data_IF_904777844665
#
_entry.id   IF_904777844665
#
_cell.length_a   1.000
_cell.length_b   1.000
_cell.length_c   1.000
_cell.angle_alpha   90.00
_cell.angle_beta   90.00
_cell.angle_gamma   90.00
#
_symmetry.space_group_name_H-M   'P 1'
#
loop_
_entity.id
_entity.type
_entity.pdbx_description
1 polymer ?
#
# COMPACT_ATOMS: atom_id res chain seq x y z
N UNK A 1 -23.24 -9.79 12.09
CA UNK A 1 -21.61 -9.37 11.80
C UNK A 1 -21.23 -10.23 12.56
N UNK A 2 -21.18 -10.65 13.72
CA UNK A 2 -20.77 -11.81 14.23
C UNK A 2 -20.07 -13.13 13.58
N UNK A 3 -21.62 -13.29 12.82
CA UNK A 3 -21.62 -14.94 12.40
C UNK A 3 -20.95 -14.45 10.91
N UNK A 4 -20.65 -13.70 10.32
CA UNK A 4 -19.87 -13.12 8.89
C UNK A 4 -18.56 -13.36 8.96
N UNK A 5 -17.64 -12.86 10.22
CA UNK A 5 -16.41 -13.22 10.72
C UNK A 5 -16.40 -14.43 11.33
N UNK A 6 -17.28 -15.17 11.80
CA UNK A 6 -17.26 -16.71 11.87
C UNK A 6 -16.74 -16.96 11.04
N UNK A 7 -17.77 -16.82 9.78
CA UNK A 7 -17.56 -17.98 8.55
C UNK A 7 -16.22 -17.69 7.93
N UNK A 8 -16.20 -16.33 7.81
CA UNK A 8 -14.52 -15.86 6.78
C UNK A 8 -13.19 -16.44 7.92
N UNK A 9 -13.47 -16.65 9.07
CA UNK A 9 -12.32 -17.17 9.81
C UNK A 9 -12.42 -18.62 9.46
N UNK A 10 -13.35 -19.27 9.53
CA UNK A 10 -13.45 -20.70 9.62
C UNK A 10 -12.97 -21.18 8.13
N UNK A 11 -13.53 -19.95 7.00
CA UNK A 11 -13.24 -20.84 5.21
C UNK A 11 -11.64 -20.91 5.36
N UNK A 12 -11.42 -19.49 6.24
CA UNK A 12 -9.98 -19.42 5.90
C UNK A 12 -8.71 -20.81 6.35
N UNK A 13 -9.11 -20.76 7.60
CA UNK A 13 -9.03 -22.25 8.45
C UNK A 13 -8.90 -23.42 7.74
N UNK A 14 -10.18 -23.44 6.92
CA UNK A 14 -10.52 -24.83 6.09
C UNK A 14 -9.69 -24.96 4.92
N UNK A 15 -8.93 -23.75 4.82
CA UNK A 15 -8.28 -23.36 3.33
C UNK A 15 -6.78 -23.25 3.45
N UNK A 16 -6.25 -22.89 5.01
CA UNK A 16 -4.58 -23.36 4.84
C UNK A 16 -4.04 -24.79 4.90
N UNK A 17 -3.01 -24.12 4.15
CA UNK A 17 -1.85 -25.39 3.97
C UNK A 17 -0.62 -24.69 5.26
N UNK A 18 0.34 -25.91 5.79
CA UNK A 18 0.95 -25.91 6.25
C UNK A 18 2.35 -25.28 5.22
N UNK A 19 2.49 -25.64 4.15
CA UNK A 19 3.82 -25.32 3.01
C UNK A 19 3.34 -23.98 2.76
N UNK A 20 2.27 -23.08 2.72
CA UNK A 20 2.29 -22.20 2.64
C UNK A 20 2.36 -20.93 3.92
N UNK A 21 2.01 -21.65 5.35
CA UNK A 21 2.23 -21.45 6.50
C UNK A 21 3.76 -20.86 6.54
N UNK A 22 4.41 -22.44 6.82
CA UNK A 22 6.32 -22.49 6.34
C UNK A 22 6.79 -21.20 5.81
N UNK A 23 5.82 -21.41 4.34
CA UNK A 23 7.30 -20.03 3.51
C UNK A 23 6.43 -18.51 3.61
N UNK A 24 5.33 -18.31 4.17
CA UNK A 24 5.02 -16.88 4.86
C UNK A 24 6.03 -16.05 5.66
N UNK A 25 6.73 -16.60 6.91
CA UNK A 25 7.39 -16.18 7.45
C UNK A 25 8.90 -15.34 6.60
N UNK A 26 9.20 -16.79 5.69
CA UNK A 26 10.30 -16.06 4.30
C UNK A 26 10.08 -14.43 3.69
N UNK A 27 8.81 -14.15 3.70
CA UNK A 27 8.64 -12.82 2.80
C UNK A 27 8.94 -11.52 3.64
N UNK A 28 9.07 -11.83 4.75
CA UNK A 28 9.04 -10.98 6.23
C UNK A 28 10.22 -10.96 6.94
N UNK A 29 11.04 -9.70 7.53
CA UNK A 29 12.17 -9.37 8.68
C UNK A 29 11.45 -10.60 9.66
N UNK A 30 12.18 -11.07 11.01
CA UNK A 30 12.01 -11.52 11.70
C UNK A 30 10.79 -10.74 12.66
N UNK A 31 11.45 -9.50 12.87
CA UNK A 31 10.65 -8.34 13.43
C UNK A 31 9.53 -7.79 12.39
N UNK A 32 9.26 -8.21 11.37
CA UNK A 32 7.95 -7.78 10.97
C UNK A 32 7.30 -8.64 10.24
N UNK A 33 6.95 -10.02 10.68
CA UNK A 33 6.23 -11.07 10.53
C UNK A 33 4.83 -10.46 10.78
N UNK A 34 4.30 -10.92 9.92
CA UNK A 34 2.68 -11.00 10.05
C UNK A 34 1.92 -11.86 10.60
N UNK A 35 1.22 -12.06 11.08
CA UNK A 35 0.28 -13.45 11.54
C UNK A 35 -0.14 -13.23 10.71
N UNK A 36 -0.39 -15.19 10.07
CA UNK A 36 -0.95 -15.79 8.87
C UNK A 36 -1.60 -16.81 9.33
N UNK A 37 -2.83 -17.34 8.44
CA UNK A 37 -3.19 -18.86 8.51
C UNK A 37 -2.50 -19.66 7.64
N UNK A 38 -2.18 -19.30 6.84
CA UNK A 38 -1.16 -19.85 5.91
C UNK A 38 -2.40 -20.01 4.44
N UNK A 39 -2.85 -19.29 3.96
CA UNK A 39 -3.64 -19.11 2.92
C UNK A 39 -3.04 -18.47 1.24
N UNK A 40 -3.01 -19.17 0.48
CA UNK A 40 -2.80 -18.53 -0.94
C UNK A 40 -2.99 -17.36 -1.15
N UNK A 41 -2.43 -16.06 -1.00
CA UNK A 41 -3.33 -14.74 -1.37
C UNK A 41 -4.28 -14.61 -2.78
N UNK A 42 -3.95 -15.15 -3.51
CA UNK A 42 -5.03 -15.44 -4.27
C UNK A 42 -6.48 -16.31 -4.14
N UNK A 43 -6.43 -16.96 -3.14
CA UNK A 43 -7.53 -17.66 -2.63
C UNK A 43 -8.22 -16.34 -1.61
N UNK A 44 -7.54 -15.96 -0.43
CA UNK A 44 -7.69 -15.08 0.16
C UNK A 44 -8.37 -14.17 -0.74
N UNK A 45 -8.11 -13.74 -1.81
CA UNK A 45 -8.95 -12.32 -2.36
C UNK A 45 -10.11 -13.14 -2.95
N UNK A 46 -10.24 -14.02 -3.36
CA UNK A 46 -11.07 -14.76 -3.44
C UNK A 46 -12.58 -14.91 -2.40
N UNK A 47 -12.24 -15.61 -1.37
CA UNK A 47 -12.70 -15.64 -0.45
C UNK A 47 -13.42 -14.18 -0.14
N UNK A 48 -12.53 -13.22 -0.14
CA UNK A 48 -13.01 -11.76 0.26
C UNK A 48 -14.30 -11.51 -1.03
N UNK A 49 -14.05 -11.56 -2.36
CA UNK A 49 -15.15 -11.22 -3.16
C UNK A 49 -16.78 -12.21 -2.78
N UNK A 50 -16.33 -13.61 -2.53
CA UNK A 50 -17.22 -14.25 -2.32
C UNK A 50 -17.98 -14.12 -1.55
N UNK A 51 -17.33 -13.54 -0.14
CA UNK A 51 -18.13 -12.78 0.85
C UNK A 51 -18.84 -11.20 0.94
N UNK A 52 -18.13 -10.84 0.13
CA UNK A 52 -18.78 -9.72 -0.26
C UNK A 52 -20.01 -9.69 -0.85
N UNK A 53 -20.40 -10.73 -2.11
CA UNK A 53 -21.66 -10.93 -2.68
C UNK A 53 -22.72 -11.69 -1.41
N UNK A 54 -22.68 -11.94 -0.39
CA UNK A 54 -23.45 -12.19 0.55
C UNK A 54 -23.54 -11.21 1.59
N UNK A 55 -23.18 -9.87 1.98
CA UNK A 55 -23.09 -8.56 2.45
C UNK A 55 -23.04 -7.29 1.68
N UNK A 56 -23.46 -7.51 0.19
CA UNK A 56 -23.06 -6.48 -0.75
C UNK A 56 -24.49 -5.30 -0.50
N UNK A 57 -25.71 -5.88 0.21
CA UNK A 57 -26.90 -5.67 0.03
C UNK A 57 -26.93 -4.66 1.75
N UNK A 58 -26.14 -4.87 2.48
CA UNK A 58 -25.65 -4.39 4.22
C UNK A 58 -25.46 -2.83 3.34
N UNK A 59 -25.35 -1.62 4.43
CA UNK A 59 -25.39 -0.48 4.72
C UNK A 59 -24.04 -0.71 4.92
N UNK A 60 -23.28 0.32 4.04
CA UNK A 60 -21.62 0.83 4.10
C UNK A 60 -20.76 0.97 5.35
N UNK A 61 -21.38 1.44 6.83
CA UNK A 61 -20.72 1.34 8.01
C UNK A 61 -20.97 0.73 8.40
N UNK A 62 -21.79 -0.80 7.99
CA UNK A 62 -21.70 -2.44 8.88
C UNK A 62 -20.63 -3.04 8.19
N UNK A 63 -20.54 -2.85 6.77
CA UNK A 63 -19.36 -3.42 6.04
C UNK A 63 -17.70 -2.86 6.50
N UNK A 64 -18.13 -1.51 7.09
CA UNK A 64 -16.39 -0.92 7.37
C UNK A 64 -16.56 -1.37 8.83
N UNK A 65 -17.72 -1.93 9.83
CA UNK A 65 -17.56 -1.99 10.80
C UNK A 65 -16.80 -3.49 10.71
N UNK A 66 -17.25 -4.50 10.27
CA UNK A 66 -16.68 -5.69 9.62
C UNK A 66 -15.24 -6.00 9.22
N UNK A 67 -14.81 -4.69 8.06
CA UNK A 67 -13.62 -4.47 8.07
C UNK A 67 -12.88 -4.01 9.19
N UNK A 68 -13.12 -2.79 10.09
CA UNK A 68 -12.20 -2.69 11.32
C UNK A 68 -12.09 -3.95 12.25
N UNK A 69 -12.95 -5.35 12.14
CA UNK A 69 -13.07 -6.38 13.03
C UNK A 69 -11.88 -7.16 12.42
N UNK A 70 -11.76 -7.22 11.13
CA UNK A 70 -10.38 -8.04 10.45
C UNK A 70 -9.26 -7.31 10.84
N UNK A 71 -9.08 -5.86 10.71
CA UNK A 71 -8.01 -5.52 10.72
C UNK A 71 -7.39 -5.94 12.17
N UNK A 72 -8.16 -5.65 13.02
CA UNK A 72 -8.14 -5.66 15.05
C UNK A 72 -7.52 -7.22 15.10
N UNK A 73 -7.61 -7.80 13.96
CA UNK A 73 -7.28 -9.49 14.69
C UNK A 73 -5.73 -9.92 14.00
N UNK A 74 -4.96 -9.17 13.24
CA UNK A 74 -3.76 -8.58 12.70
C UNK A 74 -3.31 -9.71 11.83
N UNK A 75 -4.20 -10.53 11.48
CA UNK A 75 -4.25 -11.50 10.61
C UNK A 75 -3.97 -11.05 8.89
N UNK A 76 -2.50 -11.22 8.24
CA UNK A 76 -2.05 -10.86 7.37
C UNK A 76 -4.02 -11.09 6.10
N UNK A 77 -3.86 -12.34 6.16
CA UNK A 77 -5.53 -13.00 5.45
C UNK A 77 -6.64 -12.08 5.70
N UNK A 78 -7.08 -11.71 6.71
CA UNK A 78 -8.03 -11.18 7.10
C UNK A 78 -8.11 -9.64 6.85
N UNK A 79 -6.72 -9.04 6.87
CA UNK A 79 -6.36 -7.48 6.71
C UNK A 79 -6.68 -7.50 5.05
N UNK A 80 -5.92 -8.02 4.02
CA UNK A 80 -6.36 -8.36 2.87
C UNK A 80 -8.02 -8.77 2.93
N UNK A 81 -8.65 -9.35 3.38
CA UNK A 81 -9.99 -9.90 2.91
C UNK A 81 -10.74 -8.20 3.25
N UNK A 82 -10.72 -7.66 4.68
CA UNK A 82 -10.98 -6.29 4.77
C UNK A 82 -10.64 -5.40 3.77
N UNK A 83 -9.50 -5.10 3.00
CA UNK A 83 -9.32 -4.08 2.13
C UNK A 83 -10.28 -4.76 0.71
N UNK A 84 -10.69 -6.06 0.44
CA UNK A 84 -11.13 -6.24 -0.59
C UNK A 84 -12.40 -5.96 -0.34
N UNK A 85 -13.07 -5.93 0.94
CA UNK A 85 -14.59 -5.50 1.36
C UNK A 85 -14.51 -4.27 0.99
N UNK A 86 -14.01 -3.48 1.61
CA UNK A 86 -13.39 -1.64 1.34
C UNK A 86 -13.65 -1.55 -0.02
N UNK A 87 -12.47 -1.89 -0.61
CA UNK A 87 -12.68 -1.49 -1.80
C UNK A 87 -13.81 -1.98 -2.89
N UNK A 88 -14.43 -3.26 -2.97
CA UNK A 88 -15.83 -3.28 -3.46
C UNK A 88 -16.50 -2.07 -3.10
N UNK A 89 -16.43 -1.59 -2.35
CA UNK A 89 -17.87 -0.26 -1.81
C UNK A 89 -16.57 1.34 -2.57
N UNK A 90 -16.06 1.18 -3.64
CA UNK A 90 -15.35 2.18 -4.21
C UNK A 90 -16.39 3.39 -4.93
N UNK A 91 -17.52 3.31 -5.63
CA UNK A 91 -18.57 3.48 -5.95
C UNK A 91 -19.62 4.57 -5.08
N UNK A 92 -19.29 4.12 -3.81
CA UNK A 92 -20.11 4.82 -2.39
C UNK A 92 -19.12 5.45 -2.02
N UNK A 93 -18.03 5.51 -2.20
CA UNK A 93 -17.04 6.57 -1.03
C UNK A 93 -17.56 7.95 -1.05
N UNK A 94 -17.09 8.52 0.06
CA UNK A 94 -17.77 9.96 0.42
C UNK A 94 -16.08 10.82 0.95
N UNK A 95 -15.49 11.81 0.89
CA UNK A 95 -15.02 12.56 2.03
C UNK A 95 -14.73 11.87 3.21
N UNK A 96 -15.85 11.60 3.91
CA UNK A 96 -15.51 11.38 5.20
C UNK A 96 -14.34 9.59 5.62
N UNK A 97 -15.21 8.80 4.83
CA UNK A 97 -14.70 7.89 4.14
C UNK A 97 -13.12 7.87 4.68
N UNK A 98 -12.21 8.96 4.80
CA UNK A 98 -11.00 9.06 4.39
C UNK A 98 -10.30 8.66 5.88
N UNK A 99 -10.84 9.73 6.96
CA UNK A 99 -11.08 8.93 7.95
C UNK A 99 -10.70 7.86 9.00
N UNK A 100 -12.08 6.77 8.46
CA UNK A 100 -11.58 5.22 8.89
C UNK A 100 -10.66 4.70 8.41
N UNK A 101 -9.98 5.17 6.66
CA UNK A 101 -8.62 4.35 6.09
C UNK A 101 -7.50 5.21 7.09
N UNK A 102 -7.28 6.49 6.86
CA UNK A 102 -6.41 7.20 7.93
C UNK A 102 -6.35 6.45 9.52
N UNK A 103 -7.27 6.16 10.04
CA UNK A 103 -7.44 5.36 10.97
C UNK A 103 -6.43 3.48 11.11
N UNK A 104 -7.07 3.53 9.88
CA UNK A 104 -6.83 1.69 9.73
C UNK A 104 -5.52 2.03 9.80
N UNK A 105 -4.54 2.64 8.61
CA UNK A 105 -3.48 2.77 7.98
C UNK A 105 -2.55 3.01 10.14
N UNK A 106 -3.23 4.30 10.56
CA UNK A 106 -2.30 4.49 11.57
C UNK A 106 -2.25 3.51 12.69
N UNK A 107 -3.48 2.19 13.20
CA UNK A 107 -3.84 1.69 14.20
C UNK A 107 -3.60 0.77 13.65
N UNK A 108 -3.74 -0.35 12.72
CA UNK A 108 -3.63 -1.53 12.15
C UNK A 108 -2.85 -2.18 11.50
N UNK A 109 -1.99 -1.07 10.36
CA UNK A 109 -1.14 -1.49 9.21
C UNK A 109 0.70 -1.67 10.16
N UNK A 110 0.72 -3.19 10.36
CA UNK A 110 1.90 -3.19 10.80
C UNK A 110 3.17 -4.03 9.75
N UNK A 111 2.90 -4.47 8.41
CA UNK A 111 3.64 -5.13 7.58
C UNK A 111 3.16 -4.18 6.18
N UNK A 112 4.29 -4.26 5.60
CA UNK A 112 4.34 -3.84 4.21
C UNK A 112 3.18 -4.93 3.11
N UNK A 113 2.83 -5.81 3.39
CA UNK A 113 2.10 -6.63 2.27
C UNK A 113 0.29 -5.43 2.81
N UNK A 114 -0.02 -5.73 3.95
CA UNK A 114 -1.14 -5.12 4.37
C UNK A 114 -1.13 -3.91 3.78
N UNK A 115 -0.21 -2.73 4.13
CA UNK A 115 0.18 -1.33 3.84
C UNK A 115 -0.50 -1.53 2.25
N UNK A 116 0.35 -2.20 1.49
CA UNK A 116 0.44 -1.69 -0.17
C UNK A 116 -0.77 -2.15 -0.33
N UNK A 117 -1.44 -3.48 0.00
CA UNK A 117 -3.04 -3.44 -0.29
C UNK A 117 -4.01 -2.80 -0.17
N UNK A 118 -4.15 -2.21 1.13
CA UNK A 118 -4.79 -0.79 1.30
C UNK A 118 -4.61 0.05 0.39
N UNK A 119 -3.17 0.63 0.78
CA UNK A 119 -3.05 2.11 -0.08
C UNK A 119 -2.91 1.79 -2.15
N UNK A 120 -2.87 0.79 -2.15
CA UNK A 120 -2.79 0.56 -3.81
C UNK A 120 -4.17 0.91 -4.51
N UNK A 121 -5.23 0.02 -3.50
CA UNK A 121 -6.57 0.06 -3.76
C UNK A 121 -7.44 1.20 -3.40
N UNK A 122 -7.91 0.77 -2.05
CA UNK A 122 -8.72 1.35 -1.29
C UNK A 122 -8.57 2.35 -1.41
N UNK A 123 -7.35 3.14 -0.84
CA UNK A 123 -6.69 4.61 -0.73
C UNK A 123 -6.25 5.28 -1.76
N UNK A 124 -5.85 4.88 -3.07
CA UNK A 124 -5.54 5.18 -4.50
C UNK A 124 -6.78 5.04 -4.87
N UNK A 125 -7.64 4.58 -5.05
CA UNK A 125 -9.23 4.30 -5.64
C UNK A 125 -10.05 5.83 -4.99
N UNK A 126 -9.94 6.14 -3.47
CA UNK A 126 -10.10 7.31 -2.67
C UNK A 126 -9.49 8.64 -3.67
N UNK A 127 -8.34 8.22 -3.74
CA UNK A 127 -7.88 10.05 -3.86
C UNK A 127 -7.85 10.34 -5.29
N UNK A 128 -8.34 9.13 -5.92
CA UNK A 128 -8.29 9.29 -7.68
C UNK A 128 -9.75 10.24 -7.44
N UNK A 129 -10.84 10.02 -6.55
CA UNK A 129 -12.08 10.49 -6.61
C UNK A 129 -11.83 11.66 -5.81
N UNK A 130 -11.06 11.87 -4.73
CA UNK A 130 -10.87 13.46 -4.34
C UNK A 130 -9.41 13.45 -3.99
N UNK A 131 -9.09 14.13 -5.17
CA UNK A 131 -7.37 14.65 -5.52
C UNK A 131 -7.16 15.45 -4.15
N UNK A 132 -7.70 16.41 -3.72
CA UNK A 132 -7.16 17.10 -2.50
C UNK A 132 -7.18 16.53 -1.50
N UNK A 133 -6.96 15.50 -1.15
CA UNK A 133 -6.86 14.71 0.23
C UNK A 133 -5.04 13.89 -0.12
N UNK A 134 -4.74 14.27 -1.20
CA UNK A 134 -3.06 14.05 -1.14
C UNK A 134 -2.13 14.82 -0.14
N UNK A 135 -3.35 15.82 -0.22
CA UNK A 135 -2.57 16.85 1.01
C UNK A 135 -2.38 16.64 2.25
N UNK A 136 -3.30 15.28 2.95
CA UNK A 136 -3.00 14.64 4.05
C UNK A 136 -2.22 13.36 3.87
N UNK A 137 -1.50 12.84 2.72
CA UNK A 137 -0.83 11.64 2.17
C UNK A 137 0.08 12.63 2.64
N UNK A 138 0.74 13.64 2.17
CA UNK A 138 1.85 14.59 2.53
C UNK A 138 2.19 14.88 3.76
N UNK A 139 0.92 14.83 4.78
CA UNK A 139 1.20 14.51 6.04
C UNK A 139 1.49 13.74 7.06
N UNK A 140 1.11 12.26 6.11
CA UNK A 140 1.42 11.11 6.62
C UNK A 140 3.10 11.23 6.40
N UNK A 141 3.57 11.57 4.93
CA UNK A 141 4.80 11.43 5.06
C UNK A 141 5.80 11.97 5.85
N UNK A 142 5.47 13.03 7.23
CA UNK A 142 6.10 13.41 7.72
C UNK A 142 5.86 12.69 9.39
N UNK A 143 4.96 11.54 9.28
CA UNK A 143 3.99 10.63 10.52
C UNK A 143 5.99 10.40 11.47
N UNK A 144 5.74 10.50 12.58
CA UNK A 144 6.70 9.03 13.44
C UNK A 144 6.15 7.80 13.28
N UNK A 145 4.93 7.89 12.55
CA UNK A 145 4.84 5.80 12.12
C UNK A 145 5.33 5.60 10.56
N UNK A 146 6.25 4.77 10.64
CA UNK A 146 6.66 3.99 9.67
C UNK A 146 5.70 3.79 8.66
N UNK A 147 4.43 3.05 9.00
CA UNK A 147 3.28 2.49 7.89
C UNK A 147 2.66 3.85 7.42
N UNK A 148 2.44 4.91 8.30
CA UNK A 148 1.80 6.40 7.72
C UNK A 148 2.65 6.61 6.18
N UNK A 149 4.07 6.89 6.65
CA UNK A 149 5.23 7.12 5.57
C UNK A 149 5.03 6.77 4.46
N UNK A 150 5.46 4.84 4.71
CA UNK A 150 4.81 4.40 3.25
C UNK A 150 4.13 4.16 2.72
N UNK A 151 3.08 4.52 3.49
CA UNK A 151 1.41 4.36 2.95
C UNK A 151 1.50 5.83 2.15
N UNK A 152 2.08 7.13 2.56
CA UNK A 152 1.66 8.44 1.58
C UNK A 152 2.47 8.22 0.44
N UNK A 153 3.46 7.04 0.01
CA UNK A 153 4.15 7.12 -1.17
C UNK A 153 3.06 6.14 -2.10
N UNK A 154 3.11 4.92 -1.59
CA UNK A 154 2.52 3.76 -2.39
C UNK A 154 1.01 3.97 -2.33
N UNK A 155 0.42 4.51 -1.29
CA UNK A 155 -1.01 4.88 -2.34
C UNK A 155 -1.11 5.94 -3.75
N UNK A 156 -0.15 6.35 -4.21
CA UNK A 156 0.25 7.08 -5.10
C UNK A 156 0.69 5.96 -6.89
N UNK A 157 0.95 4.65 -6.28
CA UNK A 157 1.69 3.84 -7.03
C UNK A 157 0.47 3.95 -8.31
N UNK A 158 -0.62 3.19 -8.29
CA UNK A 158 -1.72 2.70 -9.45
C UNK A 158 -1.61 4.59 -9.89
N UNK A 159 -2.29 5.39 -9.19
CA UNK A 159 -2.52 6.73 -9.96
C UNK A 159 -0.97 7.35 -10.91
N UNK A 160 0.19 6.97 -9.96
CA UNK A 160 1.36 7.58 -10.87
C UNK A 160 1.55 6.82 -12.71
N UNK A 161 1.45 5.08 -12.19
CA UNK A 161 1.48 5.01 -13.50
C UNK A 161 0.07 5.38 -15.03
N UNK A 162 -0.72 5.81 -14.17
CA UNK A 162 -1.98 6.24 -15.49
C UNK A 162 -1.12 7.79 -15.52
N UNK A 163 0.12 8.18 -15.32
CA UNK A 163 0.43 9.56 -15.22
C UNK A 163 0.03 10.73 -14.49
N UNK A 164 -0.49 10.10 -13.56
CA UNK A 164 -1.44 11.17 -12.58
C UNK A 164 -0.69 11.48 -11.50
N UNK A 165 -0.61 13.05 -10.88
CA UNK A 165 -0.14 13.63 -9.52
C UNK A 165 1.49 13.54 -9.14
N UNK A 166 1.69 13.97 -11.08
CA UNK A 166 3.25 14.03 -10.66
C UNK A 166 3.98 15.39 -9.73
N UNK A 167 3.08 16.51 -9.70
CA UNK A 167 3.98 17.03 -9.14
C UNK A 167 3.61 16.57 -7.15
N UNK A 168 2.58 16.39 -6.78
CA UNK A 168 2.66 15.83 -5.68
C UNK A 168 3.47 14.82 -5.05
N UNK A 169 3.74 13.22 -6.15
CA UNK A 169 4.57 12.54 -5.94
C UNK A 169 5.89 13.00 -5.86
N UNK A 170 6.54 13.85 -6.59
CA UNK A 170 7.88 14.63 -5.86
C UNK A 170 7.58 15.48 -4.55
N UNK A 171 6.91 16.23 -4.06
CA UNK A 171 6.49 16.70 -3.02
C UNK A 171 6.80 15.22 -1.69
N UNK A 172 6.16 14.20 -2.29
CA UNK A 172 6.22 13.46 -1.21
C UNK A 172 7.49 12.71 -1.49
N UNK A 173 7.96 12.40 -2.33
CA UNK A 173 9.66 12.02 -2.19
C UNK A 173 10.42 12.73 -2.48
N UNK A 174 10.84 14.45 -2.01
CA UNK A 174 11.16 14.86 -1.47
C UNK A 174 10.85 15.32 0.37
N UNK A 175 9.65 15.00 0.58
CA UNK A 175 9.69 14.90 1.99
C UNK A 175 10.50 13.53 2.57
N UNK A 176 10.22 12.17 2.13
CA UNK A 176 10.72 11.28 2.30
C UNK A 176 12.37 10.78 1.99
N UNK A 177 13.00 11.60 0.84
CA UNK A 177 14.54 11.78 0.42
C UNK A 177 15.45 11.11 1.65
N UNK A 178 15.25 11.62 2.52
CA UNK A 178 16.39 11.10 3.62
C UNK A 178 15.68 10.18 4.78
N UNK A 179 14.56 9.80 4.46
CA UNK A 179 14.13 8.74 5.48
C UNK A 179 15.16 7.54 5.30
N UNK A 180 15.73 6.91 6.61
CA UNK A 180 15.93 5.61 7.27
C UNK A 180 15.44 4.77 6.98
N UNK A 181 14.41 4.29 7.16
CA UNK A 181 13.62 3.03 6.71
C UNK A 181 13.88 2.74 5.63
N UNK A 182 14.21 1.75 5.50
CA UNK A 182 14.26 0.66 4.27
C UNK A 182 12.84 0.68 3.83
N UNK A 183 11.78 0.18 4.19
CA UNK A 183 10.94 -0.20 3.69
C UNK A 183 10.16 1.40 3.33
N UNK A 184 10.14 2.28 3.99
CA UNK A 184 9.95 3.78 3.53
C UNK A 184 10.35 4.18 2.22
N UNK A 185 11.67 3.80 2.36
CA UNK A 185 12.66 3.78 1.07
C UNK A 185 12.73 3.11 -0.18
N UNK A 186 12.32 2.02 0.17
CA UNK A 186 11.64 0.78 -1.00
C UNK A 186 9.98 1.70 -1.66
N UNK A 187 9.37 2.01 -0.62
CA UNK A 187 7.82 2.45 -1.03
C UNK A 187 7.91 3.68 -2.18
N UNK A 188 8.80 5.07 -1.62
CA UNK A 188 8.78 6.17 -1.99
C UNK A 188 9.53 5.87 -3.50
N UNK A 189 10.50 5.15 -3.72
CA UNK A 189 11.54 4.78 -4.73
C UNK A 189 10.25 3.86 -6.08
N UNK A 190 9.57 2.82 -5.17
CA UNK A 190 8.73 2.44 -6.31
C UNK A 190 7.29 3.05 -6.69
N UNK A 191 7.14 4.16 -6.19
CA UNK A 191 6.36 5.26 -6.25
C UNK A 191 6.92 6.18 -7.96
N UNK A 192 8.58 6.56 -7.61
CA UNK A 192 8.87 7.07 -8.49
C UNK A 192 9.02 5.93 -9.49
N UNK A 193 9.62 5.02 -9.38
CA UNK A 193 9.33 3.60 -10.39
C UNK A 193 8.41 3.58 -11.36
N UNK A 194 6.76 3.79 -10.83
CA UNK A 194 5.58 3.90 -11.38
C UNK A 194 5.30 4.93 -12.24
N UNK A 195 5.79 6.19 -11.45
CA UNK A 195 5.57 7.52 -11.82
C UNK A 195 6.38 7.55 -13.51
N UNK A 196 7.78 6.93 -13.64
CA UNK A 196 8.61 6.96 -14.81
C UNK A 196 7.74 6.20 -15.82
N UNK A 197 6.86 5.38 -15.74
CA UNK A 197 6.45 4.73 -16.88
C UNK A 197 5.31 5.40 -18.01
N UNK A 198 5.27 6.76 -17.38
CA UNK A 198 4.53 7.65 -17.60
C UNK A 198 5.13 9.18 -17.80
N UNK A 199 6.18 9.29 -16.96
CA UNK A 199 6.83 10.92 -17.01
C UNK A 199 8.39 10.31 -17.05
N UNK A 200 8.76 9.81 -17.78
CA UNK A 200 10.30 9.25 -17.87
C UNK A 200 11.55 10.29 -17.27
N UNK A 201 11.15 11.10 -18.41
CA UNK A 201 12.24 12.10 -18.24
C UNK A 201 11.89 12.90 -17.22
N UNK A 202 10.96 13.30 -16.74
CA UNK A 202 10.96 14.16 -15.04
C UNK A 202 11.42 13.16 -14.01
N UNK A 203 11.08 11.77 -14.13
CA UNK A 203 11.79 11.19 -13.08
C UNK A 203 12.92 10.89 -13.06
N UNK A 204 13.49 11.12 -14.06
CA UNK A 204 15.23 11.05 -13.97
C UNK A 204 16.05 12.18 -13.68
N UNK A 205 15.32 13.77 -14.41
CA UNK A 205 15.70 14.85 -13.52
C UNK A 205 15.37 14.73 -12.62
N UNK A 206 14.56 14.84 -11.94
CA UNK A 206 14.65 14.63 -10.45
C UNK A 206 15.38 13.89 -9.18
N UNK A 207 15.18 11.90 -9.65
CA UNK A 207 16.30 11.42 -9.26
C UNK A 207 18.14 12.11 -10.01
N UNK A 208 18.28 12.39 -10.86
CA UNK A 208 19.73 13.15 -11.13
C UNK A 208 20.02 14.30 -10.30
N UNK A 209 19.00 15.09 -10.13
CA UNK A 209 19.09 16.35 -9.30
C UNK A 209 19.41 15.92 -7.66
N UNK A 210 19.12 14.77 -7.07
CA UNK A 210 19.03 14.46 -5.58
C UNK A 210 20.24 13.29 -5.58
N UNK A 211 20.42 12.80 -6.35
CA UNK A 211 21.13 11.59 -6.56
C UNK A 211 22.70 11.08 -5.64
N UNK A 212 23.31 12.42 -5.19
CA UNK A 212 24.54 12.66 -4.41
C UNK A 212 23.63 12.26 -2.72
N UNK A 213 22.12 12.79 -2.62
CA UNK A 213 21.97 12.22 -1.24
C UNK A 213 20.59 10.88 -1.19
N UNK A 214 20.27 11.05 -2.16
CA UNK A 214 19.45 9.62 -2.20
C UNK A 214 19.68 8.20 -1.70
N UNK A 215 19.16 7.36 -0.66
CA UNK A 215 19.37 6.42 -0.46
C UNK A 215 19.67 5.52 -1.83
N UNK A 216 20.54 4.54 -2.07
CA UNK A 216 20.61 3.66 -2.80
C UNK A 216 19.68 2.77 -3.19
N UNK A 217 18.83 2.27 -2.18
CA UNK A 217 17.64 2.02 -2.28
C UNK A 217 16.72 2.13 -2.80
N UNK A 218 16.70 3.35 -2.88
CA UNK A 218 14.76 4.35 -3.45
C UNK A 218 15.44 4.35 -4.90
N UNK A 219 17.25 4.91 -5.49
CA UNK A 219 17.51 5.39 -6.19
C UNK A 219 17.09 4.03 -7.12
N UNK A 220 17.65 3.15 -7.00
CA UNK A 220 17.44 2.23 -8.00
C UNK A 220 16.42 1.54 -7.58
N UNK A 221 15.21 1.85 -7.40
CA UNK A 221 14.20 0.92 -7.67
C UNK A 221 13.43 2.32 -8.84
N UNK A 222 13.54 3.76 -8.67
CA UNK A 222 13.35 4.34 -9.60
C UNK A 222 13.63 4.33 -10.52
N UNK A 223 14.87 3.91 -10.94
CA UNK A 223 15.13 4.03 -11.99
C UNK A 223 15.26 2.33 -12.99
N UNK A 224 14.65 1.53 -12.60
CA UNK A 224 14.21 0.12 -12.14
C UNK A 224 14.37 -0.06 -14.08
N UNK A 225 13.33 0.82 -14.62
CA UNK A 225 11.88 0.86 -15.76
C UNK A 225 13.07 1.26 -16.80
N UNK A 226 14.21 1.97 -16.52
CA UNK A 226 14.69 3.42 -17.58
C UNK A 226 15.59 2.25 -18.39
N UNK A 227 16.06 3.12 -19.50
CA UNK A 227 17.25 2.44 -20.23
C UNK A 227 18.50 2.45 -19.52
N UNK A 228 19.08 2.09 -20.13
CA UNK A 228 20.43 1.58 -19.55
C UNK A 228 21.68 2.57 -19.34
N UNK A 229 22.02 3.60 -20.30
CA UNK A 229 22.56 5.01 -20.45
C UNK A 229 21.49 5.53 -19.15
N UNK A 230 20.71 5.97 -19.29
CA UNK A 230 19.35 6.73 -18.00
C UNK A 230 20.25 5.92 -16.86
N UNK A 231 20.09 4.36 -16.51
CA UNK A 231 20.68 4.10 -15.15
C UNK A 231 22.32 4.19 -15.08
N UNK A 232 23.26 4.60 -16.01
CA UNK A 232 24.20 4.77 -15.59
C UNK A 232 24.68 5.66 -15.27
N UNK A 233 23.81 6.61 -16.09
CA UNK A 233 23.77 8.40 -15.33
C UNK A 233 23.56 8.42 -13.94
N UNK A 234 22.31 7.93 -13.86
CA UNK A 234 21.68 8.18 -12.30
C UNK A 234 22.91 7.21 -11.24
N UNK A 235 23.44 6.34 -11.62
CA UNK A 235 24.40 5.67 -10.78
C UNK A 235 25.74 6.06 -10.43
N UNK A 236 26.59 7.00 -11.35
CA UNK A 236 27.68 7.53 -11.28
C UNK A 236 27.33 8.05 -10.00
N UNK A 237 29.12 7.87 -9.63
CA UNK A 237 29.04 9.15 -8.40
C UNK A 237 29.74 10.75 -8.95
N UNK A 238 29.20 11.53 -8.13
CA UNK A 238 29.59 13.09 -8.26
C UNK A 238 31.25 12.78 -7.70
N UNK A 239 31.91 13.63 -8.62
CA UNK A 239 33.32 13.48 -8.54
C UNK A 239 33.64 14.46 -7.43
#
# INVERSE_FOLDING_TARGET
>A
MQQIITDIRRTLLDNADEKTLSLSSHFFKENERAKTYGVRMALVSKIGKGFFLKIKNMAKVQIFGLCEELWQSGYLEESVIACELAYSLHKQYEPDDFEIFERWVANYVDNWAACDTLCNHTIGEFVKMYPGYISRLKGWATSGNRWMRRAAAVTLIIPARKGLFLNDIFEIATILLHDKDDLVQKGYGWMLKAASEAHQEEVFDFVVRHKATMPRTSLRYAIEKMPQDMKAEAMKKEK
#
